data_IF_481933282269
#
_entry.id   IF_481933282269
#
_cell.length_a   1.000
_cell.length_b   1.000
_cell.length_c   1.000
_cell.angle_alpha   90.00
_cell.angle_beta   90.00
_cell.angle_gamma   90.00
#
_symmetry.space_group_name_H-M   'P 1'
#
loop_
_entity.id
_entity.type
_entity.pdbx_description
1 polymer ?
#
# COMPACT_ATOMS: atom_id res chain seq x y z
N UNK A 1 7.37 43.30 46.00
CA UNK A 1 6.95 43.67 47.15
C UNK A 1 5.82 42.77 47.52
N UNK A 2 6.32 41.49 47.85
CA UNK A 2 5.24 40.49 48.80
C UNK A 2 4.63 41.35 49.95
N UNK A 3 3.63 40.19 50.35
CA UNK A 3 3.58 39.26 51.24
C UNK A 3 2.59 38.30 51.19
N UNK A 4 3.20 36.86 51.25
CA UNK A 4 3.24 35.98 52.61
C UNK A 4 1.77 35.98 53.48
N UNK A 5 1.41 34.51 53.73
CA UNK A 5 0.55 34.09 55.31
C UNK A 5 -0.24 32.88 54.66
N UNK A 6 0.36 31.56 55.03
CA UNK A 6 1.02 30.86 56.22
C UNK A 6 -0.31 30.24 57.34
N UNK A 7 -0.92 29.42 57.37
CA UNK A 7 -0.71 28.53 58.52
C UNK A 7 -2.70 27.79 58.78
N UNK A 8 -2.73 26.40 58.82
CA UNK A 8 -3.06 26.00 59.54
C UNK A 8 -3.19 24.74 59.76
N UNK A 9 -2.68 23.69 60.59
CA UNK A 9 -2.77 22.17 60.47
C UNK A 9 -3.72 21.38 61.37
N UNK A 10 -4.65 20.67 61.05
CA UNK A 10 -4.72 19.77 62.62
C UNK A 10 -5.45 18.16 62.23
N UNK A 11 -4.56 17.75 62.84
CA UNK A 11 -4.65 15.99 63.58
C UNK A 11 -5.12 16.00 64.71
N UNK A 12 -5.29 14.70 64.81
CA UNK A 12 -6.19 13.40 64.48
C UNK A 12 -7.06 12.96 65.80
N UNK A 13 -7.88 12.07 64.83
CA UNK A 13 -8.76 11.16 65.82
C UNK A 13 -8.42 9.64 65.77
N UNK A 14 -7.85 8.64 66.23
CA UNK A 14 -7.46 7.42 66.12
C UNK A 14 -9.19 6.35 66.70
N UNK A 15 -9.37 5.42 66.20
CA UNK A 15 -10.10 4.79 66.84
C UNK A 15 -9.81 2.93 66.55
N UNK A 16 -9.12 2.33 67.35
CA UNK A 16 -8.78 1.09 67.31
C UNK A 16 -9.87 0.03 67.82
N UNK A 17 -10.36 -0.99 67.33
CA UNK A 17 -11.03 -2.05 67.51
C UNK A 17 -10.93 -3.42 66.31
N UNK A 18 -10.12 -4.16 66.78
CA UNK A 18 -9.97 -5.35 67.23
C UNK A 18 -10.45 -6.86 66.72
N UNK A 19 -9.75 -7.50 66.29
CA UNK A 19 -10.01 -9.04 66.51
C UNK A 19 -10.98 -9.89 65.06
N UNK A 20 -10.11 -10.80 64.55
CA UNK A 20 -10.83 -11.82 64.11
C UNK A 20 -9.58 -12.49 63.10
N UNK A 21 -9.04 -13.17 63.64
CA UNK A 21 -7.84 -13.83 62.85
C UNK A 21 -8.66 -15.32 62.57
N UNK A 22 -8.94 -15.61 61.16
CA UNK A 22 -9.39 -17.01 60.47
C UNK A 22 -8.59 -17.23 59.59
N UNK A 23 -7.47 -18.16 59.63
CA UNK A 23 -6.55 -18.59 58.45
C UNK A 23 -7.65 -19.39 57.66
N UNK A 24 -7.84 -19.19 56.43
CA UNK A 24 -7.89 -19.35 55.04
C UNK A 24 -6.59 -19.92 54.95
N UNK A 25 -5.96 -21.28 54.73
CA UNK A 25 -5.11 -22.26 53.66
C UNK A 25 -6.08 -22.06 52.49
N UNK A 26 -5.42 -20.89 51.45
CA UNK A 26 -5.54 -20.93 50.12
C UNK A 26 -4.48 -21.73 49.76
N UNK A 27 -5.05 -22.97 48.92
CA UNK A 27 -4.34 -24.07 47.85
C UNK A 27 -3.88 -23.35 46.93
N UNK A 28 -2.54 -23.21 46.71
CA UNK A 28 -1.77 -22.74 45.59
C UNK A 28 -2.63 -23.76 44.31
N UNK A 29 -3.25 -23.52 43.32
CA UNK A 29 -3.62 -24.18 41.95
C UNK A 29 -2.59 -23.59 41.34
N UNK A 30 -1.41 -24.07 40.80
CA UNK A 30 -0.64 -23.91 40.00
C UNK A 30 -1.89 -24.27 38.78
N UNK A 31 -2.38 -22.56 38.28
CA UNK A 31 -3.27 -22.65 36.90
C UNK A 31 -1.96 -22.62 36.07
N UNK A 32 -2.43 -23.53 34.73
CA UNK A 32 -1.66 -23.25 33.83
C UNK A 32 -2.30 -22.03 33.46
N UNK A 33 -1.45 -20.88 32.81
CA UNK A 33 -1.02 -19.76 32.21
C UNK A 33 -1.79 -20.03 30.74
N UNK A 34 -2.62 -20.87 30.78
CA UNK A 34 -3.49 -21.25 29.61
C UNK A 34 -3.80 -19.40 29.54
N UNK A 35 -2.84 -19.05 28.12
CA UNK A 35 -3.04 -17.08 28.21
C UNK A 35 -4.59 -16.94 27.15
N UNK A 36 -5.23 -16.36 27.54
CA UNK A 36 -6.35 -15.79 27.08
C UNK A 36 -6.65 -16.10 25.67
N UNK A 37 -7.64 -16.95 24.62
CA UNK A 37 -7.28 -17.36 23.39
C UNK A 37 -7.34 -15.76 23.01
N UNK A 38 -6.28 -15.78 21.74
CA UNK A 38 -6.69 -14.20 21.18
C UNK A 38 -7.72 -14.39 20.34
N UNK A 39 -8.71 -13.38 20.89
CA UNK A 39 -9.68 -13.06 20.08
C UNK A 39 -9.48 -13.17 18.56
N UNK A 40 -10.06 -13.47 18.22
CA UNK A 40 -10.01 -14.07 16.34
C UNK A 40 -9.93 -13.07 15.78
N UNK A 41 -8.89 -11.96 14.79
CA UNK A 41 -8.71 -11.06 14.31
C UNK A 41 -10.11 -10.78 13.40
N UNK A 42 -9.77 -9.35 12.29
CA UNK A 42 -10.89 -9.23 11.99
C UNK A 42 -11.11 -9.61 10.69
N UNK A 43 -10.26 -10.70 9.90
CA UNK A 43 -10.23 -11.65 9.18
C UNK A 43 -11.20 -12.81 9.44
N UNK A 44 -11.15 -13.37 10.54
CA UNK A 44 -12.52 -13.71 11.52
C UNK A 44 -11.31 -15.27 11.11
N UNK A 45 -11.92 -16.42 11.89
CA UNK A 45 -11.17 -17.81 12.17
C UNK A 45 -11.15 -18.51 10.58
N UNK A 46 -10.58 -19.64 10.62
CA UNK A 46 -9.91 -20.29 9.20
C UNK A 46 -11.79 -20.70 8.32
N UNK A 47 -12.56 -20.40 8.32
CA UNK A 47 -13.90 -21.20 8.43
C UNK A 47 -14.66 -20.31 7.29
N UNK A 48 -14.63 -19.24 6.77
CA UNK A 48 -15.18 -18.13 6.00
C UNK A 48 -14.41 -17.65 4.79
N UNK A 49 -14.53 -17.89 4.01
CA UNK A 49 -14.10 -16.61 2.28
C UNK A 49 -14.79 -15.64 2.36
N UNK A 50 -14.12 -14.45 2.61
CA UNK A 50 -14.56 -12.65 3.29
C UNK A 50 -13.60 -12.34 1.97
N UNK A 51 -13.95 -11.40 1.16
CA UNK A 51 -13.81 -10.68 0.37
C UNK A 51 -13.26 -9.33 1.09
N UNK A 52 -12.15 -9.49 1.84
CA UNK A 52 -11.58 -7.82 2.31
C UNK A 52 -10.98 -6.99 1.36
N UNK A 53 -11.67 -5.80 1.36
CA UNK A 53 -10.64 -4.38 1.10
C UNK A 53 -9.28 -4.32 1.58
N UNK A 54 -8.31 -3.93 1.42
CA UNK A 54 -6.99 -3.80 2.59
C UNK A 54 -6.52 -1.95 1.98
N UNK A 55 -6.72 -1.48 2.45
CA UNK A 55 -6.46 0.24 2.13
C UNK A 55 -5.33 0.55 2.97
N UNK A 56 -4.58 1.77 2.32
CA UNK A 56 -3.55 2.30 2.98
C UNK A 56 -4.06 3.77 2.48
N UNK A 57 -4.07 4.50 3.89
CA UNK A 57 -4.56 6.19 4.19
C UNK A 57 -3.03 6.70 4.38
N UNK A 58 -2.87 7.27 3.52
CA UNK A 58 -1.27 7.73 3.42
C UNK A 58 -1.18 9.31 4.46
N UNK A 59 -2.49 9.81 4.16
CA UNK A 59 -2.46 11.23 5.03
C UNK A 59 -2.60 10.77 6.29
N UNK A 60 -3.97 10.20 6.40
CA UNK A 60 -3.84 9.11 7.99
C UNK A 60 -2.98 7.89 8.49
N UNK A 61 -2.13 8.19 7.86
CA UNK A 61 -0.77 6.93 8.37
C UNK A 61 -1.71 5.77 8.77
N UNK A 62 -2.56 5.07 8.37
CA UNK A 62 -3.06 4.07 8.53
C UNK A 62 -3.24 2.87 7.29
N UNK A 63 -3.72 2.07 7.90
CA UNK A 63 -4.14 0.91 6.96
C UNK A 63 -5.39 0.53 7.40
N UNK A 64 -6.29 0.54 6.94
CA UNK A 64 -8.01 0.28 6.90
C UNK A 64 -8.27 -1.52 6.32
N UNK A 65 -8.93 -2.09 7.24
CA UNK A 65 -9.38 -3.25 6.42
C UNK A 65 -11.08 -2.83 6.84
N UNK A 66 -11.74 -3.61 5.21
CA UNK A 66 -12.47 -3.51 5.55
C UNK A 66 -13.72 -4.67 4.40
N UNK A 67 -14.73 -5.49 5.11
CA UNK A 67 -15.10 -6.25 4.58
C UNK A 67 -16.30 -5.79 3.64
N UNK A 68 -16.20 -6.26 2.15
CA UNK A 68 -16.88 -5.93 1.03
C UNK A 68 -18.59 -6.13 0.92
N UNK A 69 -18.99 -7.13 1.75
CA UNK A 69 -20.16 -7.62 2.07
C UNK A 69 -21.10 -6.63 3.29
N UNK A 70 -19.81 -5.95 4.23
CA UNK A 70 -20.28 -5.38 5.15
C UNK A 70 -19.44 -4.24 5.53
N UNK A 71 -19.37 -3.13 4.34
CA UNK A 71 -18.23 -2.46 4.14
C UNK A 71 -18.24 -1.06 5.18
N UNK A 72 -19.04 -1.03 6.55
CA UNK A 72 -19.37 -0.04 7.69
C UNK A 72 -18.24 -1.32 8.82
N UNK A 73 -17.93 -2.50 8.53
CA UNK A 73 -17.42 -3.41 9.43
C UNK A 73 -15.78 -3.21 8.83
N UNK A 74 -14.85 -2.20 9.72
CA UNK A 74 -13.71 -2.05 9.56
C UNK A 74 -13.07 -2.22 11.04
N UNK A 75 -11.37 -2.39 10.50
CA UNK A 75 -10.28 -2.26 11.53
C UNK A 75 -9.26 -1.31 10.89
N UNK A 76 -8.73 -0.63 11.49
CA UNK A 76 -7.57 0.31 11.11
C UNK A 76 -6.40 -0.05 12.16
N UNK A 77 -5.73 0.19 11.20
CA UNK A 77 -4.37 -0.11 11.93
C UNK A 77 -2.84 1.04 11.42
N UNK A 78 -3.05 1.44 12.98
CA UNK A 78 -1.98 2.65 12.97
C UNK A 78 -0.51 2.83 12.62
N UNK A 79 0.26 3.29 11.62
CA UNK A 79 1.35 3.04 10.89
C UNK A 79 2.34 3.64 11.38
N UNK A 80 1.97 4.67 12.63
CA UNK A 80 3.01 5.67 13.12
C UNK A 80 2.11 7.06 13.18
N UNK A 81 2.45 7.76 14.13
CA UNK A 81 2.32 9.15 14.23
C UNK A 81 3.67 10.17 14.02
N UNK A 82 4.87 10.15 13.83
CA UNK A 82 5.88 11.12 13.00
C UNK A 82 5.35 11.29 11.84
N UNK A 83 5.84 12.93 11.47
CA UNK A 83 5.69 13.65 10.28
C UNK A 83 6.35 12.75 9.41
N UNK A 84 7.32 11.86 9.55
CA UNK A 84 8.03 10.91 8.24
C UNK A 84 7.76 9.90 8.02
N UNK A 85 6.61 9.28 8.13
CA UNK A 85 5.60 8.28 7.71
C UNK A 85 4.87 9.03 6.89
N UNK A 86 5.13 8.21 5.57
CA UNK A 86 4.44 8.66 4.32
C UNK A 86 4.07 7.81 3.52
N UNK A 87 3.03 6.65 3.95
CA UNK A 87 2.67 5.32 3.65
C UNK A 87 3.22 5.70 2.27
N UNK A 88 3.68 4.39 0.68
CA UNK A 88 3.56 5.08 -0.31
C UNK A 88 2.89 3.74 -1.57
N UNK A 89 3.11 2.78 -0.42
CA UNK A 89 2.28 1.58 -1.17
C UNK A 89 1.83 0.49 -0.78
N UNK A 90 1.59 -0.66 -0.57
CA UNK A 90 0.85 -1.71 -0.36
C UNK A 90 1.57 -2.59 -1.26
N UNK A 91 1.17 -4.07 -0.72
CA UNK A 91 2.02 -5.38 -1.47
C UNK A 91 0.82 -6.07 0.30
N UNK A 92 0.26 -7.66 -0.84
CA UNK A 92 -0.45 -8.33 0.28
C UNK A 92 -0.22 -9.88 -0.61
N UNK A 93 0.80 -10.75 0.58
CA UNK A 93 0.79 -11.87 0.36
C UNK A 93 0.10 -12.55 1.29
N UNK A 94 -0.83 -13.86 1.23
CA UNK A 94 -1.84 -14.73 2.02
C UNK A 94 -2.20 -13.44 3.19
N UNK A 95 -2.16 -14.04 4.97
CA UNK A 95 -2.41 -13.04 5.67
C UNK A 95 -1.29 -11.83 6.25
N UNK A 96 -0.70 -11.50 5.05
CA UNK A 96 0.48 -10.46 5.49
C UNK A 96 0.19 -9.44 4.58
N UNK A 97 0.43 -7.68 4.81
CA UNK A 97 0.70 -6.80 3.96
C UNK A 97 2.06 -6.52 4.51
N UNK A 98 2.70 -5.69 3.54
CA UNK A 98 3.83 -5.04 3.83
C UNK A 98 3.55 -3.72 2.72
N UNK A 99 3.67 -2.33 3.57
CA UNK A 99 3.45 -1.18 3.59
C UNK A 99 4.74 -0.30 3.67
N UNK A 100 5.56 0.09 2.28
CA UNK A 100 6.71 1.21 2.38
C UNK A 100 6.37 2.68 3.41
N UNK A 101 6.87 3.07 3.91
CA UNK A 101 6.66 4.29 5.25
C UNK A 101 7.27 5.73 4.65
N UNK A 102 7.69 5.37 3.53
CA UNK A 102 8.16 6.88 2.63
C UNK A 102 9.95 6.92 3.65
N UNK A 103 9.39 8.48 4.14
CA UNK A 103 10.43 9.26 4.49
C UNK A 103 10.87 8.80 5.47
N UNK A 104 10.18 7.62 6.49
CA UNK A 104 10.22 7.03 7.92
C UNK A 104 11.60 6.25 6.97
N UNK A 105 12.17 5.87 5.88
CA UNK A 105 13.12 4.89 5.80
C UNK A 105 12.26 3.32 5.95
N UNK A 106 11.46 3.16 6.14
CA UNK A 106 11.09 1.74 6.34
C UNK A 106 9.85 1.04 5.97
N UNK A 107 10.03 -0.25 5.96
CA UNK A 107 8.52 -0.90 5.27
C UNK A 107 7.51 -1.87 6.71
N UNK A 108 6.60 -1.30 6.78
CA UNK A 108 6.05 -2.20 7.87
C UNK A 108 5.32 -3.49 7.59
N UNK A 109 5.46 -4.52 8.63
CA UNK A 109 5.21 -6.09 8.23
C UNK A 109 3.87 -6.03 9.11
N UNK A 110 2.84 -6.08 8.15
CA UNK A 110 1.56 -6.44 9.16
C UNK A 110 0.60 -7.80 9.14
N UNK A 111 0.51 -7.98 10.19
CA UNK A 111 -0.34 -9.04 9.72
C UNK A 111 -1.71 -9.02 10.07
N UNK A 112 -2.62 -9.48 9.00
CA UNK A 112 -3.58 -8.93 8.75
C UNK A 112 -4.70 -9.67 9.49
N UNK A 113 -4.69 -10.96 10.12
CA UNK A 113 -5.06 -11.72 11.11
C UNK A 113 -5.44 -11.13 12.38
N UNK A 114 -4.12 -10.33 12.79
CA UNK A 114 -4.37 -10.32 14.05
C UNK A 114 -4.55 -8.35 13.92
N UNK A 115 -4.28 -7.95 12.94
CA UNK A 115 -4.73 -6.35 12.96
C UNK A 115 -3.61 -5.70 13.57
N UNK A 116 -2.21 -6.45 13.57
CA UNK A 116 -1.37 -5.72 13.90
C UNK A 116 0.58 -5.43 13.00
N UNK A 117 1.24 -4.43 14.20
CA UNK A 117 2.40 -4.69 12.37
C UNK A 117 3.24 -5.86 13.55
N UNK A 118 3.44 -6.30 12.90
CA UNK A 118 4.58 -7.50 13.21
C UNK A 118 5.98 -6.71 13.65
N UNK A 119 6.53 -6.38 12.61
CA UNK A 119 7.89 -5.27 12.65
C UNK A 119 7.88 -4.20 11.59
N UNK A 120 8.86 -3.56 11.59
CA UNK A 120 9.58 -2.50 10.85
C UNK A 120 11.10 -3.04 10.24
N UNK A 121 11.03 -2.88 9.01
CA UNK A 121 12.45 -3.59 8.26
C UNK A 121 12.68 -1.70 8.01
N UNK A 122 13.87 -1.78 8.49
CA UNK A 122 14.66 0.13 8.19
C UNK A 122 15.85 -0.33 7.67
N UNK A 123 15.81 0.96 6.00
CA UNK A 123 16.63 1.14 5.74
C UNK A 123 17.75 2.29 6.15
N UNK A 124 18.59 2.02 6.45
CA UNK A 124 19.44 3.07 7.47
C UNK A 124 20.06 4.47 6.95
N UNK A 125 19.08 4.70 5.79
CA UNK A 125 18.69 6.48 5.40
C UNK A 125 17.84 5.96 4.16
N UNK A 126 16.88 6.95 3.32
CA UNK A 126 16.61 6.95 2.74
C UNK A 126 14.60 7.06 2.39
N UNK A 127 13.78 7.17 1.44
CA UNK A 127 12.64 7.05 0.97
C UNK A 127 11.74 5.74 0.94
N UNK A 128 11.37 4.73 1.54
CA UNK A 128 10.73 3.56 1.23
C UNK A 128 9.81 3.33 0.34
N UNK A 129 9.71 3.60 -1.29
CA UNK A 129 8.80 3.58 -2.07
C UNK A 129 7.44 2.58 -2.77
N UNK A 130 8.48 1.05 -2.45
CA UNK A 130 7.98 0.02 -3.37
C UNK A 130 8.54 -0.97 -2.62
N UNK A 131 7.44 -2.07 -2.68
CA UNK A 131 7.77 -3.49 -2.29
C UNK A 131 7.24 -4.41 -2.89
N UNK A 132 7.75 -5.71 -2.81
CA UNK A 132 6.97 -6.57 -3.31
C UNK A 132 7.60 -8.25 -2.26
N UNK A 133 6.59 -9.28 -1.90
CA UNK A 133 7.24 -10.23 -1.45
C UNK A 133 7.55 -11.17 -2.97
N UNK A 134 9.25 -11.87 -2.40
CA UNK A 134 9.82 -12.57 -3.60
C UNK A 134 8.62 -14.13 -3.30
N UNK A 135 8.81 -14.03 -2.13
CA UNK A 135 8.24 -15.73 -1.55
C UNK A 135 7.42 -15.03 0.43
N UNK A 136 7.25 -16.30 0.98
CA UNK A 136 6.16 -16.15 2.17
C UNK A 136 7.54 -15.25 3.30
N UNK A 137 9.35 -15.48 2.96
CA UNK A 137 9.63 -15.30 3.89
C UNK A 137 10.60 -13.98 3.24
N UNK A 138 10.14 -13.43 2.01
CA UNK A 138 11.17 -12.40 1.75
C UNK A 138 10.65 -11.09 1.28
N UNK A 139 10.69 -10.46 1.52
CA UNK A 139 10.29 -8.80 0.78
C UNK A 139 11.57 -8.55 0.51
N UNK A 140 11.33 -7.83 -1.04
CA UNK A 140 12.11 -6.73 -1.90
C UNK A 140 11.57 -5.16 -1.50
N UNK A 141 12.74 -4.07 -1.23
CA UNK A 141 11.37 -3.07 -1.42
C UNK A 141 12.79 -1.90 -1.90
N UNK A 142 12.00 -1.19 -2.23
CA UNK A 142 12.95 0.08 -2.74
C UNK A 142 13.02 1.28 -2.06
N UNK A 143 14.13 2.06 -2.44
CA UNK A 143 14.48 3.20 -1.66
C UNK A 143 15.02 4.39 -2.38
N UNK A 144 14.16 5.25 -2.89
CA UNK A 144 14.13 6.26 -3.79
C UNK A 144 15.43 7.49 -3.72
N UNK A 145 15.60 7.66 -2.25
CA UNK A 145 16.88 8.32 -1.93
C UNK A 145 18.10 7.71 -2.32
N UNK A 146 18.13 6.74 -2.07
CA UNK A 146 19.45 5.91 -2.23
C UNK A 146 20.45 5.01 -3.43
N UNK A 147 18.29 4.61 -4.53
CA UNK A 147 19.18 4.47 -6.01
C UNK A 147 18.89 2.87 -5.43
N UNK A 148 18.54 2.48 -4.63
CA UNK A 148 19.06 0.88 -4.03
C UNK A 148 17.38 -0.22 -3.92
N UNK A 149 17.61 -0.80 -3.97
CA UNK A 149 16.20 -2.45 -4.05
C UNK A 149 17.38 -2.80 -2.70
N UNK A 150 17.08 -3.41 -1.79
CA UNK A 150 16.81 -4.15 -0.34
C UNK A 150 16.53 -5.28 -0.22
N UNK A 151 16.83 -6.54 0.09
CA UNK A 151 16.14 -7.58 0.64
C UNK A 151 15.96 -7.78 2.71
N UNK A 152 14.63 -8.01 2.56
CA UNK A 152 14.45 -7.94 3.87
C UNK A 152 13.58 -9.48 4.42
N UNK A 153 14.44 -10.35 5.15
CA UNK A 153 13.82 -11.69 5.41
C UNK A 153 12.84 -11.51 6.74
N UNK A 154 11.32 -12.17 6.25
CA UNK A 154 10.79 -12.31 7.58
C UNK A 154 11.01 -13.17 8.47
N UNK A 155 10.92 -12.47 10.03
CA UNK A 155 11.54 -13.69 11.25
C UNK A 155 12.93 -13.36 11.68
N UNK A 156 13.55 -12.39 10.96
CA UNK A 156 15.27 -12.27 11.06
C UNK A 156 14.88 -10.74 12.49
N UNK A 157 15.59 -11.33 13.03
CA UNK A 157 15.55 -10.54 14.58
C UNK A 157 16.20 -8.93 13.77
N UNK A 158 17.24 -8.79 12.76
CA UNK A 158 17.60 -7.61 12.36
C UNK A 158 17.10 -6.54 11.90
N UNK A 159 16.94 -5.65 12.13
CA UNK A 159 15.98 -4.40 11.32
C UNK A 159 16.56 -3.59 10.35
N UNK A 160 17.79 -3.97 10.42
CA UNK A 160 18.41 -3.38 8.95
C UNK A 160 18.81 -4.30 7.79
N UNK A 161 18.44 -3.63 6.64
CA UNK A 161 18.57 -4.44 5.37
C UNK A 161 20.12 -5.11 5.06
N UNK A 162 20.88 -4.81 5.72
CA UNK A 162 22.73 -5.06 6.27
C UNK A 162 22.69 -4.87 4.63
N UNK A 163 23.76 -5.79 4.35
CA UNK A 163 24.86 -5.87 2.94
C UNK A 163 23.74 -6.47 1.65
N UNK A 164 22.84 -6.58 2.22
CA UNK A 164 21.41 -7.27 1.23
C UNK A 164 20.86 -6.09 0.18
N UNK A 165 21.75 -5.10 -0.39
CA UNK A 165 21.27 -4.21 -1.46
C UNK A 165 22.00 -4.21 -2.73
N UNK A 166 21.40 -3.76 -3.55
CA UNK A 166 21.92 -3.59 -5.17
C UNK A 166 21.30 -2.45 -5.69
N UNK A 167 22.53 -1.38 -5.99
CA UNK A 167 21.86 0.11 -6.75
C UNK A 167 21.29 -0.85 -8.08
N UNK A 168 19.80 0.13 -8.57
CA UNK A 168 19.65 0.46 -9.32
C UNK A 168 19.06 1.80 -10.37
N UNK A 169 18.13 1.94 -11.16
CA UNK A 169 17.94 3.41 -11.52
C UNK A 169 17.66 4.63 -10.78
N UNK A 170 17.70 5.73 -11.29
CA UNK A 170 17.03 6.51 -10.12
C UNK A 170 15.77 6.68 -9.86
N UNK A 171 15.78 7.16 -8.41
CA UNK A 171 14.52 7.35 -7.92
C UNK A 171 13.37 6.07 -8.33
N UNK A 172 13.99 4.97 -8.04
CA UNK A 172 13.29 3.54 -8.02
C UNK A 172 11.44 3.83 -6.96
N UNK A 173 9.98 3.49 -7.89
CA UNK A 173 9.05 3.65 -7.14
C UNK A 173 8.48 2.37 -6.48
N UNK A 174 8.30 1.38 -7.68
CA UNK A 174 7.31 0.25 -7.57
C UNK A 174 8.57 -1.03 -7.59
N UNK A 175 8.04 -1.88 -6.96
CA UNK A 175 8.78 -2.85 -7.00
C UNK A 175 7.75 -4.19 -7.53
N UNK A 176 7.51 -5.24 -8.47
CA UNK A 176 7.04 -6.23 -8.92
C UNK A 176 7.93 -7.67 -9.32
N UNK A 177 7.07 -8.98 -8.59
CA UNK A 177 7.75 -9.92 -9.07
C UNK A 177 7.03 -10.88 -10.62
N UNK A 178 8.28 -10.96 -11.38
CA UNK A 178 7.52 -11.72 -12.62
C UNK A 178 8.75 -12.40 -12.71
N UNK A 179 8.78 -13.93 -13.35
CA UNK A 179 9.63 -14.69 -14.03
C UNK A 179 10.90 -14.54 -12.80
N UNK A 180 10.60 -15.35 -11.85
CA UNK A 180 11.20 -15.17 -10.61
C UNK A 180 12.18 -14.63 -10.66
N UNK A 181 12.00 -12.75 -10.61
CA UNK A 181 12.83 -11.91 -10.35
C UNK A 181 12.09 -10.94 -9.96
N UNK A 182 12.17 -9.67 -9.15
CA UNK A 182 12.21 -8.69 -9.03
C UNK A 182 12.59 -7.53 -9.69
N UNK A 183 11.24 -6.77 -10.39
CA UNK A 183 11.48 -5.93 -11.47
C UNK A 183 11.50 -4.30 -10.92
N UNK A 184 12.36 -3.74 -10.50
CA UNK A 184 11.93 -2.96 -10.26
C UNK A 184 11.95 -1.37 -10.95
N UNK A 185 10.86 -0.82 -10.83
CA UNK A 185 10.44 0.52 -11.84
C UNK A 185 11.47 1.78 -11.03
N UNK A 186 11.80 2.18 -12.16
CA UNK A 186 12.43 3.59 -11.64
C UNK A 186 11.70 4.81 -12.14
N UNK A 187 11.57 5.77 -11.57
CA UNK A 187 11.07 7.32 -12.81
C UNK A 187 12.10 7.82 -13.49
N UNK A 188 13.24 7.34 -12.83
CA UNK A 188 14.60 7.55 -13.68
C UNK A 188 14.49 9.45 -13.67
N UNK A 189 14.43 10.26 -12.37
CA UNK A 189 14.75 11.65 -12.60
C UNK A 189 15.79 12.12 -11.34
N UNK A 190 15.79 13.16 -11.51
CA UNK A 190 17.08 13.81 -10.65
C UNK A 190 16.66 14.43 -9.56
N UNK A 191 17.68 14.96 -8.88
CA UNK A 191 17.07 15.39 -7.62
C UNK A 191 16.16 16.11 -7.25
N UNK A 192 16.01 17.15 -8.36
CA UNK A 192 14.71 17.88 -8.88
C UNK A 192 13.43 17.69 -8.74
N UNK A 193 13.32 16.42 -9.47
CA UNK A 193 12.35 15.50 -9.72
C UNK A 193 11.90 16.00 -11.15
N UNK A 194 12.92 16.49 -11.84
CA UNK A 194 12.98 16.17 -13.66
C UNK A 194 13.61 15.41 -13.91
N UNK A 195 12.65 14.98 -15.31
CA UNK A 195 13.50 13.63 -16.17
C UNK A 195 14.50 13.86 -16.37
N UNK A 196 15.58 12.81 -16.23
CA UNK A 196 17.17 12.65 -16.39
C UNK A 196 17.01 11.84 -18.11
N UNK A 197 15.55 10.90 -17.96
CA UNK A 197 15.41 10.52 -19.42
C UNK A 197 14.39 9.66 -19.12
N UNK A 198 14.10 8.51 -20.65
CA UNK A 198 12.90 7.38 -20.21
C UNK A 198 13.03 6.75 -18.64
N UNK A 199 12.07 6.06 -17.86
CA UNK A 199 12.13 5.46 -16.98
C UNK A 199 12.55 4.49 -17.52
N UNK A 200 13.01 3.65 -16.64
CA UNK A 200 13.96 2.19 -16.63
C UNK A 200 12.94 0.86 -15.29
N UNK A 201 13.40 -0.03 -16.10
CA UNK A 201 12.95 -1.34 -15.29
C UNK A 201 14.47 -1.84 -14.55
N UNK A 202 14.28 -2.35 -13.46
CA UNK A 202 16.17 -3.06 -13.76
C UNK A 202 15.45 -3.96 -13.13
N UNK A 203 15.81 -5.57 -13.76
CA UNK A 203 15.42 -6.82 -13.05
C UNK A 203 17.11 -7.09 -11.99
N UNK A 204 16.24 -7.52 -10.84
CA UNK A 204 17.50 -8.10 -9.59
C UNK A 204 16.89 -9.38 -9.42
N UNK A 205 17.68 -10.37 -9.38
CA UNK A 205 17.71 -11.78 -8.99
C UNK A 205 17.27 -11.81 -7.09
N UNK A 206 16.28 -11.67 -6.50
CA UNK A 206 15.69 -11.54 -4.90
C UNK A 206 16.12 -12.76 -4.05
N UNK A 207 17.41 -13.67 -4.59
CA UNK A 207 18.06 -14.38 -3.72
C UNK A 207 19.53 -13.78 -3.98
N UNK A 208 20.24 -13.58 -4.83
CA UNK A 208 21.47 -13.06 -4.87
C UNK A 208 21.75 -11.49 -5.18
N UNK A 209 20.18 -10.72 -5.41
CA UNK A 209 20.81 -9.09 -5.04
C UNK A 209 21.33 -9.06 -6.60
N UNK A 210 21.40 -9.40 -7.59
CA UNK A 210 22.28 -9.36 -8.68
C UNK A 210 21.44 -8.66 -9.47
N UNK A 211 21.54 -7.66 -10.29
CA UNK A 211 21.04 -6.94 -11.79
C UNK A 211 21.25 -8.07 -12.77
N UNK A 212 20.22 -8.63 -13.01
CA UNK A 212 19.74 -9.44 -14.37
C UNK A 212 19.81 -8.90 -15.61
N UNK A 213 19.44 -7.27 -15.71
CA UNK A 213 19.11 -6.51 -16.90
C UNK A 213 18.28 -5.31 -16.63
N UNK A 214 18.05 -4.34 -18.14
CA UNK A 214 17.75 -3.40 -17.58
C UNK A 214 16.58 -3.38 -18.73
N UNK A 215 15.47 -2.53 -18.80
CA UNK A 215 14.60 -2.53 -19.68
C UNK A 215 14.42 -0.49 -19.57
N UNK A 216 14.72 0.36 -20.57
CA UNK A 216 14.46 1.87 -20.82
C UNK A 216 12.54 1.60 -21.83
N UNK A 217 11.99 2.37 -20.51
CA UNK A 217 10.67 2.32 -20.93
C UNK A 217 10.74 3.63 -22.28
N UNK A 218 9.37 3.58 -22.75
CA UNK A 218 9.03 4.18 -24.01
C UNK A 218 8.19 5.40 -23.69
N UNK A 219 8.27 6.00 -22.46
CA UNK A 219 7.74 7.37 -21.61
C UNK A 219 9.36 7.49 -20.66
N UNK A 220 8.95 9.05 -19.91
CA UNK A 220 9.56 9.58 -18.70
C UNK A 220 8.83 9.39 -17.38
N UNK A 221 9.22 9.44 -16.27
CA UNK A 221 8.75 9.32 -14.84
C UNK A 221 7.93 8.18 -15.32
N UNK A 222 8.45 6.76 -14.82
CA UNK A 222 7.71 5.40 -14.53
C UNK A 222 7.02 5.44 -13.36
N UNK A 223 6.36 5.12 -13.31
CA UNK A 223 5.64 5.27 -11.53
C UNK A 223 4.87 3.92 -11.05
N UNK A 224 4.58 3.20 -11.58
CA UNK A 224 3.83 1.79 -11.20
C UNK A 224 3.71 0.81 -12.78
N UNK A 225 3.61 -0.60 -11.97
CA UNK A 225 3.86 -1.85 -12.94
C UNK A 225 2.77 -2.95 -12.51
N UNK A 226 1.99 -3.05 -13.12
CA UNK A 226 1.34 -4.71 -13.31
C UNK A 226 1.98 -5.94 -14.09
N UNK A 227 2.11 -7.21 -13.43
CA UNK A 227 2.10 -8.45 -14.46
C UNK A 227 0.52 -8.84 -14.59
N UNK A 228 0.64 -8.87 -16.77
CA UNK A 228 -1.13 -9.85 -17.14
C UNK A 228 -0.95 -11.26 -16.76
N UNK A 229 -1.86 -11.70 -16.73
CA UNK A 229 -2.20 -12.97 -17.26
C UNK A 229 -1.75 -13.49 -18.39
N UNK A 230 -1.04 -12.87 -19.35
CA UNK A 230 -0.05 -13.36 -20.54
C UNK A 230 1.08 -12.95 -19.70
N UNK A 231 1.76 -12.76 -18.82
CA UNK A 231 3.05 -12.86 -18.23
C UNK A 231 3.94 -11.84 -18.43
N UNK A 232 3.46 -10.13 -18.97
CA UNK A 232 3.95 -9.40 -19.74
C UNK A 232 3.97 -8.36 -18.15
N UNK A 233 4.66 -7.65 -18.25
CA UNK A 233 4.95 -6.09 -17.44
C UNK A 233 4.19 -5.02 -17.95
N UNK A 234 3.62 -4.48 -17.02
CA UNK A 234 2.62 -3.11 -18.34
C UNK A 234 3.20 -2.81 -16.88
N UNK A 235 3.56 -1.20 -17.52
CA UNK A 235 4.29 0.07 -16.93
C UNK A 235 3.67 1.12 -17.02
N UNK A 236 3.13 1.67 -16.03
CA UNK A 236 2.50 3.68 -16.15
C UNK A 236 3.99 4.47 -16.46
N UNK A 237 3.47 4.95 -17.30
CA UNK A 237 4.65 6.54 -17.50
C UNK A 237 3.76 7.35 -17.59
N UNK A 238 3.86 7.95 -15.94
CA UNK A 238 3.02 9.30 -15.52
C UNK A 238 3.47 11.02 -16.49
N UNK A 239 4.77 10.62 -17.19
CA UNK A 239 5.03 11.74 -17.96
C UNK A 239 4.96 13.08 -17.39
N UNK A 240 5.07 14.22 -17.52
CA UNK A 240 5.85 15.82 -16.76
C UNK A 240 4.30 16.41 -16.35
N UNK A 241 2.81 15.74 -16.14
CA UNK A 241 1.83 16.29 -15.50
C UNK A 241 1.18 17.35 -16.49
N UNK A 242 1.65 17.51 -17.85
CA UNK A 242 1.62 18.40 -18.83
C UNK A 242 0.91 17.25 -19.94
N UNK A 243 1.82 16.97 -20.44
CA UNK A 243 1.38 16.06 -21.49
C UNK A 243 0.54 14.55 -20.88
N UNK A 244 -0.36 14.03 -22.22
CA UNK A 244 -0.07 12.50 -21.66
C UNK A 244 0.57 11.74 -21.58
N UNK A 245 0.37 10.69 -20.23
CA UNK A 245 1.07 9.52 -20.12
C UNK A 245 1.27 8.44 -21.06
N UNK A 246 2.07 7.24 -21.07
CA UNK A 246 1.63 6.27 -21.71
C UNK A 246 1.88 4.55 -20.60
N UNK A 247 1.50 4.05 -21.74
CA UNK A 247 1.65 2.51 -20.73
C UNK A 247 2.97 1.21 -21.35
N UNK A 248 3.95 0.72 -21.29
CA UNK A 248 4.90 0.06 -21.69
C UNK A 248 4.98 -1.06 -21.14
N UNK A 249 4.96 -1.63 -22.06
CA UNK A 249 4.47 -3.35 -22.09
C UNK A 249 6.27 -3.94 -22.28
N UNK A 250 6.27 -4.87 -21.64
CA UNK A 250 8.09 -5.28 -21.55
C UNK A 250 7.72 -7.03 -20.99
N UNK A 251 8.74 -7.42 -21.73
CA UNK A 251 9.11 -9.07 -21.67
C UNK A 251 9.71 -8.92 -20.55
N UNK A 252 9.35 -9.81 -19.58
CA UNK A 252 10.26 -9.74 -18.14
C UNK A 252 11.12 -10.92 -17.87
N UNK A 253 11.22 -11.66 -18.71
CA UNK A 253 12.19 -12.74 -19.08
C UNK A 253 13.43 -12.21 -19.99
N UNK A 254 12.89 -11.37 -21.23
CA UNK A 254 13.69 -10.80 -21.87
C UNK A 254 14.88 -9.59 -21.59
N UNK A 255 13.63 -9.12 -20.78
CA UNK A 255 13.58 -7.38 -20.84
C UNK A 255 13.24 -6.36 -21.87
N UNK A 256 12.51 -7.06 -22.82
CA UNK A 256 12.26 -6.13 -23.93
C UNK A 256 11.11 -5.69 -23.94
N UNK A 257 11.09 -4.33 -24.44
CA UNK A 257 9.83 -3.49 -24.73
C UNK A 257 9.30 -4.25 -26.33
N UNK A 258 8.05 -4.27 -25.49
CA UNK A 258 7.51 -4.56 -26.68
C UNK A 258 6.30 -3.76 -27.67
N UNK A 259 5.97 -2.53 -26.62
CA UNK A 259 5.03 -1.66 -27.43
C UNK A 259 5.03 -0.44 -25.87
N UNK A 260 5.14 0.24 -26.49
CA UNK A 260 4.62 1.52 -25.69
C UNK A 260 2.92 2.40 -26.31
N UNK A 261 1.96 2.26 -25.61
CA UNK A 261 0.58 2.44 -25.65
C UNK A 261 0.50 4.47 -25.21
N UNK A 262 0.51 5.27 -26.46
CA UNK A 262 0.17 6.62 -25.55
C UNK A 262 -1.38 6.77 -25.38
N UNK A 263 -1.63 7.60 -25.02
CA UNK A 263 -3.20 8.60 -24.32
C UNK A 263 -3.22 7.89 -23.43
N UNK A 264 -2.82 7.49 -22.38
CA UNK A 264 -3.00 7.50 -20.80
C UNK A 264 -3.86 8.48 -19.90
N UNK A 265 -4.06 9.37 -20.25
CA UNK A 265 -4.47 11.01 -20.08
C UNK A 265 -3.27 11.75 -19.40
N UNK A 266 -3.38 12.64 -18.53
CA UNK A 266 -2.35 13.72 -17.94
C UNK A 266 -2.28 12.68 -16.64
N UNK A 267 -1.00 12.20 -15.80
CA UNK A 267 -0.58 12.03 -14.66
C UNK A 267 -1.21 10.64 -14.43
N UNK A 268 -1.05 9.36 -15.04
CA UNK A 268 -1.23 8.38 -14.93
C UNK A 268 -0.64 7.48 -14.06
N UNK A 269 -1.13 7.21 -12.51
CA UNK A 269 0.34 6.95 -11.56
C UNK A 269 0.03 5.25 -10.92
N UNK A 270 -1.22 4.47 -10.86
CA UNK A 270 -1.22 3.39 -10.63
C UNK A 270 -1.93 2.47 -11.51
N UNK A 271 -1.79 0.91 -11.69
CA UNK A 271 -1.88 0.17 -12.23
C UNK A 271 -2.42 -1.07 -11.70
N UNK A 272 -3.15 -1.76 -11.89
CA UNK A 272 -3.71 -2.96 -11.36
C UNK A 272 -4.48 -4.05 -12.72
N UNK A 273 -4.10 -5.17 -12.63
CA UNK A 273 -4.85 -6.12 -13.69
C UNK A 273 -5.22 -7.24 -13.17
N UNK A 274 -6.53 -7.40 -13.40
CA UNK A 274 -7.29 -8.48 -13.08
C UNK A 274 -7.07 -10.04 -13.70
N UNK A 275 -7.45 -10.75 -13.33
CA UNK A 275 -7.50 -12.33 -14.25
C UNK A 275 -8.16 -12.43 -15.32
N UNK A 276 -8.80 -11.47 -15.90
CA UNK A 276 -9.33 -11.30 -17.37
C UNK A 276 -8.57 -10.97 -18.13
N UNK A 277 -7.76 -10.20 -17.86
CA UNK A 277 -6.35 -9.28 -18.33
C UNK A 277 -7.26 -7.58 -18.28
N UNK A 278 -8.18 -7.50 -17.88
CA UNK A 278 -8.66 -5.35 -18.03
C UNK A 278 -7.27 -5.09 -16.86
N UNK A 279 -6.60 -4.05 -17.61
CA UNK A 279 -5.99 -3.39 -16.75
C UNK A 279 -6.84 -1.76 -16.87
N UNK A 280 -7.11 -1.57 -15.15
CA UNK A 280 -7.53 -0.17 -14.69
C UNK A 280 -5.97 0.72 -14.32
N UNK A 281 -6.09 1.53 -15.12
CA UNK A 281 -4.66 2.54 -15.12
C UNK A 281 -5.50 3.90 -14.13
N UNK A 282 -5.44 4.11 -13.04
CA UNK A 282 -5.50 5.05 -12.49
C UNK A 282 -4.81 6.86 -12.54
N UNK A 283 -5.33 7.45 -12.65
CA UNK A 283 -4.64 8.85 -13.40
C UNK A 283 -5.50 9.74 -12.09
N UNK A 284 -4.46 11.16 -11.77
CA UNK A 284 -4.61 11.82 -10.90
C UNK A 284 -5.79 12.81 -11.26
N UNK A 285 -6.12 13.14 -12.54
CA UNK A 285 -6.63 13.95 -13.31
C UNK A 285 -8.20 13.77 -14.10
N UNK A 286 -8.17 11.88 -14.41
CA UNK A 286 -8.81 11.65 -15.39
C UNK A 286 -9.71 10.23 -14.93
N UNK A 287 -9.98 10.06 -13.80
CA UNK A 287 -10.25 8.85 -12.67
C UNK A 287 -9.23 7.72 -13.30
N UNK A 288 -10.02 6.64 -13.86
CA UNK A 288 -9.20 5.41 -14.02
C UNK A 288 -10.12 5.03 -15.33
N UNK A 289 -8.82 4.57 -15.99
CA UNK A 289 -8.77 4.44 -17.77
C UNK A 289 -9.09 2.92 -17.77
N UNK A 290 -9.48 1.89 -18.22
CA UNK A 290 -9.63 0.11 -18.68
C UNK A 290 -9.18 0.07 -20.25
N UNK A 291 -7.71 -0.93 -19.85
CA UNK A 291 -7.06 -1.04 -21.30
C UNK A 291 -7.48 -2.81 -20.92
N UNK A 292 -7.99 -3.64 -22.47
CA UNK A 292 -8.11 -4.93 -22.15
C UNK A 292 -6.26 -5.24 -22.81
N UNK A 293 -5.94 -6.24 -22.26
CA UNK A 293 -4.71 -6.34 -22.50
C UNK A 293 -4.47 -7.72 -23.99
N UNK A 294 -5.67 -8.46 -24.16
CA UNK A 294 -5.89 -9.24 -24.88
C UNK A 294 -6.01 -8.92 -26.39
N UNK A 295 -6.39 -7.78 -26.41
CA UNK A 295 -7.44 -7.31 -27.63
C UNK A 295 -6.54 -5.76 -27.81
N UNK A 296 -5.77 -5.58 -27.17
CA UNK A 296 -4.88 -4.18 -26.81
C UNK A 296 -5.76 -2.64 -27.27
N UNK A 297 -6.59 -2.84 -26.61
CA UNK A 297 -7.77 -1.47 -26.95
C UNK A 297 -7.86 -1.22 -25.66
N UNK A 298 -8.68 0.30 -25.21
CA UNK A 298 -9.45 1.04 -24.34
C UNK A 298 -10.70 -0.15 -24.47
N UNK A 299 -10.79 -0.25 -23.13
CA UNK A 299 -12.72 -0.38 -22.95
C UNK A 299 -12.99 0.59 -22.53
N UNK A 300 -12.43 1.75 -21.63
CA UNK A 300 -12.68 2.99 -20.98
C UNK A 300 -11.65 3.85 -21.36
N UNK A 301 -11.12 4.62 -22.15
CA UNK A 301 -10.23 5.78 -22.20
C UNK A 301 -10.26 7.01 -22.20
N UNK A 302 -9.52 7.90 -22.06
CA UNK A 302 -9.96 9.26 -21.83
C UNK A 302 -10.70 10.11 -21.87
N UNK A 303 -11.16 9.72 -22.98
CA UNK A 303 -12.79 10.31 -23.01
C UNK A 303 -14.13 10.13 -22.53
N UNK A 304 -13.82 8.35 -21.72
CA UNK A 304 -15.44 8.11 -20.92
C UNK A 304 -14.63 6.98 -19.72
N UNK A 305 -13.38 8.10 -19.05
CA UNK A 305 -12.77 6.60 -18.11
C UNK A 305 -14.31 6.64 -16.91
N UNK A 306 -13.63 5.41 -16.07
CA UNK A 306 -14.30 5.43 -15.08
C UNK A 306 -14.19 6.68 -13.85
N UNK A 307 -15.15 7.31 -13.58
CA UNK A 307 -15.07 7.76 -12.26
C UNK A 307 -16.36 8.40 -11.74
N UNK A 308 -16.09 8.98 -10.24
CA UNK A 308 -17.35 9.59 -9.52
C UNK A 308 -16.99 11.24 -10.45
N UNK A 309 -18.36 12.21 -10.75
CA UNK A 309 -18.17 13.15 -11.27
C UNK A 309 -18.06 14.13 -10.37
N UNK A 310 -17.43 15.17 -10.45
CA UNK A 310 -17.60 16.72 -9.89
C UNK A 310 -19.09 17.42 -10.40
N UNK A 311 -19.58 18.25 -9.48
CA UNK A 311 -20.18 19.12 -9.61
C UNK A 311 -20.46 19.83 -11.20
N UNK A 312 -19.32 20.44 -11.66
CA UNK A 312 -18.82 20.64 -13.24
C UNK A 312 -18.63 19.94 -14.25
N UNK A 313 -19.19 18.23 -13.91
CA UNK A 313 -18.87 17.23 -14.93
C UNK A 313 -17.81 16.82 -15.04
N UNK A 314 -16.72 17.50 -14.57
CA UNK A 314 -15.09 16.45 -14.54
C UNK A 314 -14.85 15.20 -14.05
N UNK A 315 -13.98 14.83 -14.05
CA UNK A 315 -13.71 13.42 -13.34
C UNK A 315 -13.10 13.60 -11.99
N UNK A 316 -13.37 13.01 -10.98
CA UNK A 316 -12.94 12.70 -9.53
C UNK A 316 -11.66 12.12 -10.09
N UNK A 317 -9.95 12.78 -9.32
CA UNK A 317 -8.76 11.24 -10.23
C UNK A 317 -8.81 10.40 -9.00
N UNK A 318 -7.91 9.37 -9.53
CA UNK A 318 -8.16 8.21 -8.85
C UNK A 318 -6.54 7.63 -8.58
N UNK A 319 -6.15 7.52 -7.23
CA UNK A 319 -5.07 7.24 -6.74
C UNK A 319 -4.78 5.30 -7.08
N UNK A 320 -5.54 4.38 -6.77
CA UNK A 320 -5.68 3.34 -6.99
C UNK A 320 -6.60 2.73 -7.50
N UNK A 321 -6.91 1.38 -8.13
CA UNK A 321 -8.15 1.14 -8.58
C UNK A 321 -7.43 -0.47 -8.50
N UNK A 322 -8.80 -1.42 -8.13
CA UNK A 322 -8.82 -3.10 -8.17
C UNK A 322 -10.26 -3.39 -8.57
N UNK A 323 -10.18 -4.80 -8.40
CA UNK A 323 -11.50 -5.02 -8.36
C UNK A 323 -11.64 -6.33 -7.51
N UNK A 324 -12.88 -7.00 -7.35
CA UNK A 324 -12.68 -8.23 -6.30
C UNK A 324 -13.66 -9.32 -7.71
N UNK A 325 -13.58 -10.50 -7.06
CA UNK A 325 -14.02 -11.58 -7.85
C UNK A 325 -14.95 -11.86 -8.52
N UNK A 326 -16.03 -11.01 -8.54
CA UNK A 326 -17.31 -10.58 -9.17
C UNK A 326 -17.35 -9.90 -10.09
N UNK A 327 -15.99 -8.94 -10.45
CA UNK A 327 -15.39 -7.65 -11.03
C UNK A 327 -16.01 -6.57 -11.31
N UNK A 328 -16.31 -6.05 -9.83
CA UNK A 328 -16.51 -4.97 -9.26
C UNK A 328 -15.58 -3.83 -9.01
N UNK A 329 -15.31 -2.83 -9.82
CA UNK A 329 -14.05 -1.60 -9.64
C UNK A 329 -14.41 -1.45 -8.24
N UNK A 330 -12.96 -0.94 -7.27
CA UNK A 330 -13.22 -0.51 -6.41
C UNK A 330 -11.86 0.86 -6.80
N UNK A 331 -12.14 1.97 -6.46
CA UNK A 331 -11.35 2.83 -7.22
C UNK A 331 -10.82 3.71 -5.87
N UNK A 332 -9.85 3.79 -5.40
CA UNK A 332 -8.89 4.79 -4.33
C UNK A 332 -9.32 6.19 -4.72
N UNK A 333 -10.31 7.19 -4.03
CA UNK A 333 -10.30 8.75 -4.25
C UNK A 333 -9.65 9.07 -2.81
N UNK A 334 -8.66 9.80 -3.13
CA UNK A 334 -7.62 10.45 -2.05
C UNK A 334 -8.47 11.52 -1.37
N UNK A 335 -9.70 12.49 -2.06
CA UNK A 335 -10.08 13.57 -1.48
C UNK A 335 -9.15 15.17 -1.88
N UNK A 336 -10.05 16.19 -1.34
CA UNK A 336 -9.03 17.00 -1.47
C UNK A 336 -10.49 18.06 -0.47
N UNK A 337 -9.56 18.84 0.26
CA UNK A 337 -9.86 19.68 2.08
C UNK A 337 -9.86 20.54 1.04
N UNK A 338 -9.67 20.89 0.08
CA UNK A 338 -9.46 22.93 -0.03
C UNK A 338 -10.83 22.63 -1.66
N UNK A 339 -11.18 21.78 -1.63
CA UNK A 339 -12.20 21.59 -2.83
C UNK A 339 -13.69 21.27 -1.84
N UNK A 340 -13.50 21.12 -0.61
CA UNK A 340 -14.12 20.25 0.51
C UNK A 340 -14.66 19.00 -0.05
N UNK A 341 -13.87 17.96 -0.45
CA UNK A 341 -14.07 16.55 -1.16
C UNK A 341 -13.80 15.52 0.15
N UNK A 342 -14.66 14.93 1.01
CA UNK A 342 -14.11 13.75 1.61
C UNK A 342 -13.63 12.50 0.71
N UNK A 343 -12.43 12.12 1.05
CA UNK A 343 -12.10 10.64 0.61
C UNK A 343 -12.80 9.86 0.71
N UNK A 344 -13.03 8.91 -0.26
CA UNK A 344 -13.57 7.33 -0.18
C UNK A 344 -13.31 6.40 -1.29
N UNK A 345 -13.71 5.70 -1.06
CA UNK A 345 -13.11 4.10 -1.86
C UNK A 345 -14.93 3.90 -2.82
N UNK A 346 -14.64 4.50 -4.01
CA UNK A 346 -16.07 4.21 -4.88
C UNK A 346 -16.09 2.88 -5.65
N UNK A 347 -17.21 2.23 -5.81
CA UNK A 347 -17.38 1.07 -6.26
C UNK A 347 -18.35 1.09 -7.40
N UNK A 348 -18.10 0.56 -9.07
CA UNK A 348 -18.59 0.49 -9.65
C UNK A 348 -18.62 -0.54 -10.38
N UNK A 349 -20.14 -0.68 -10.69
CA UNK A 349 -20.29 -2.19 -11.18
C UNK A 349 -20.21 -3.08 -12.49
N UNK A 350 -19.61 -4.56 -12.25
CA UNK A 350 -19.16 -4.82 -13.57
C UNK A 350 -19.20 -4.75 -14.95
N UNK A 351 -18.42 -4.85 -15.76
CA UNK A 351 -18.97 -3.94 -17.20
C UNK A 351 -19.82 -3.10 -17.67
N UNK A 352 -20.29 -2.56 -16.83
CA UNK A 352 -20.74 -1.50 -16.88
C UNK A 352 -20.67 -0.30 -16.55
N UNK A 353 -19.53 -0.57 -15.53
CA UNK A 353 -18.80 0.81 -14.88
C UNK A 353 -19.81 1.87 -14.47
N UNK A 354 -21.24 1.31 -13.70
CA UNK A 354 -21.91 2.37 -13.35
C UNK A 354 -21.93 2.28 -11.52
N UNK A 355 -21.71 3.49 -11.11
CA UNK A 355 -21.20 3.51 -9.84
C UNK A 355 -22.51 3.30 -8.79
N UNK A 356 -22.16 2.19 -8.26
CA UNK A 356 -23.08 1.54 -7.08
C UNK A 356 -22.93 1.90 -5.33
N UNK A 357 -21.58 2.36 -4.88
CA UNK A 357 -21.70 2.77 -3.69
C UNK A 357 -20.39 3.68 -3.45
N UNK A 358 -20.42 4.06 -2.27
CA UNK A 358 -19.37 4.74 -1.64
C UNK A 358 -18.45 4.24 -0.46
N UNK A 359 -17.71 4.06 -0.36
CA UNK A 359 -16.80 3.72 1.03
C UNK A 359 -16.21 4.67 2.03
N UNK A 360 -16.48 5.23 3.08
CA UNK A 360 -15.33 5.93 4.15
C UNK A 360 -14.23 4.19 4.54
N UNK A 361 -12.68 5.10 4.01
CA UNK A 361 -12.21 4.26 4.68
C UNK A 361 -10.82 4.56 5.33
N UNK A 362 -10.65 5.71 5.40
CA UNK A 362 -10.07 6.53 6.14
C UNK A 362 -8.99 8.10 5.22
N UNK A 363 -8.15 8.53 5.63
CA UNK A 363 -7.73 10.17 4.95
C UNK A 363 -7.18 9.69 3.99
N UNK A 364 -7.02 10.08 2.87
CA UNK A 364 -6.16 9.82 1.92
C UNK A 364 -5.86 8.44 1.30
N UNK A 365 -7.14 7.94 0.72
CA UNK A 365 -7.02 6.79 0.41
C UNK A 365 -5.65 6.56 -0.93
N UNK A 366 -4.58 5.78 -0.86
CA UNK A 366 -3.55 5.93 -1.91
C UNK A 366 -3.25 4.73 -2.84
N UNK A 367 -3.41 3.54 -1.75
CA UNK A 367 -3.42 2.14 -2.05
C UNK A 367 -4.16 1.36 -1.62
N UNK A 368 -4.53 0.60 -2.75
CA UNK A 368 -6.28 -0.39 -2.70
C UNK A 368 -5.76 -1.99 -2.88
N UNK A 369 -6.00 -3.24 -2.32
CA UNK A 369 -5.70 -4.40 -2.91
C UNK A 369 -7.54 -4.80 -2.05
N UNK A 370 -8.22 -5.96 -3.10
CA UNK A 370 -9.05 -6.59 -2.73
C UNK A 370 -8.73 -8.40 -2.53
N UNK A 371 -8.85 -8.57 -1.52
CA UNK A 371 -8.50 -10.23 -1.23
C UNK A 371 -9.39 -11.00 -0.49
N UNK A 372 -9.57 -11.97 -1.05
CA UNK A 372 -10.44 -13.42 -0.34
C UNK A 372 -9.00 -13.97 0.87
N UNK A 373 -9.92 -14.29 2.05
CA UNK A 373 -9.24 -14.43 3.41
C UNK A 373 -9.66 -15.92 3.58
#
# INVERSE_FOLDING_TARGET
>A
MSPVRSLAASAPTRFASACGLLFLIAAASCGDDTAAPIAPGFLGGTSSNHEVGVVVNSTGKSVTLFQLGSPTTQQQIALGTSSTVTPTGLVVRGRRAAVPLGNAASVALINLETSTIQRFFVFPNGNATGAAFADDTTIIAANSLRNVVGRFTVGQTADAVGSNTVTVAPQPTAVVMASARALVVSSNLDANFAPIGNGIVTAVDPKTMQVLGTAQMGGTNSTDAAVGPDGLLYVVNTGDFVAQGSLTIVNPATMQVQATIPNMGVGPGAISIDAGGLAYISGFFVGTLVWDTKTRAFVRGVNNPVCAKLANGSCRGAFAATTNAAGNLYQAFFGSSAQGLPPYIFVYKAGTFALSDSISAGVGPSALVIRTF
#
